data_IF_998965586501
#
_entry.id   IF_998965586501
#
_cell.length_a   1.000
_cell.length_b   1.000
_cell.length_c   1.000
_cell.angle_alpha   90.00
_cell.angle_beta   90.00
_cell.angle_gamma   90.00
#
_symmetry.space_group_name_H-M   'P 1'
#
loop_
_entity.id
_entity.type
_entity.pdbx_description
1 polymer ?
#
# COMPACT_ATOMS: atom_id res chain seq x y z
N UNK A 1 -16.40 18.02 9.22
CA UNK A 1 -16.98 18.07 8.13
C UNK A 1 -17.53 18.81 7.32
N UNK A 2 -16.04 19.19 6.25
CA UNK A 2 -16.33 20.13 5.06
C UNK A 2 -17.33 20.11 4.58
N UNK A 3 -18.48 21.24 4.31
CA UNK A 3 -19.20 21.27 3.64
C UNK A 3 -19.40 21.15 2.02
N UNK A 4 -19.32 20.19 1.67
CA UNK A 4 -19.44 20.61 0.19
C UNK A 4 -20.24 21.54 -0.75
N UNK A 5 -19.68 21.69 -1.57
CA UNK A 5 -20.49 22.63 -2.61
C UNK A 5 -20.74 21.95 -3.98
N UNK A 6 -22.32 22.23 -3.61
CA UNK A 6 -23.55 21.84 -4.37
C UNK A 6 -23.61 22.72 -5.89
N UNK A 7 -23.55 22.38 -6.79
CA UNK A 7 -24.00 22.75 -8.19
C UNK A 7 -25.05 21.97 -8.73
N UNK A 8 -26.13 22.49 -9.30
CA UNK A 8 -27.72 22.22 -9.85
C UNK A 8 -27.74 23.09 -11.36
N UNK A 9 -28.32 22.25 -12.19
CA UNK A 9 -28.61 21.71 -13.26
C UNK A 9 -28.83 20.91 -14.49
N UNK A 10 -29.39 21.60 -15.00
CA UNK A 10 -29.84 20.73 -16.31
C UNK A 10 -28.70 20.07 -17.37
N UNK A 11 -28.56 18.34 -17.19
CA UNK A 11 -27.50 17.85 -18.18
C UNK A 11 -27.64 18.00 -19.28
N UNK A 12 -26.83 19.16 -20.24
CA UNK A 12 -26.27 19.23 -21.19
C UNK A 12 -25.83 18.03 -22.35
N UNK A 13 -25.56 18.39 -23.90
CA UNK A 13 -25.04 17.28 -24.98
C UNK A 13 -23.76 17.69 -24.87
N UNK A 14 -22.86 17.16 -24.57
CA UNK A 14 -21.35 17.62 -24.21
C UNK A 14 -20.69 17.00 -25.86
N UNK A 15 -19.36 16.90 -26.37
CA UNK A 15 -18.74 16.75 -27.42
C UNK A 15 -18.55 15.00 -27.11
N UNK A 16 -19.29 14.12 -25.73
CA UNK A 16 -18.92 12.95 -25.86
C UNK A 16 -17.27 12.04 -25.81
N UNK A 17 -16.62 12.86 -25.64
CA UNK A 17 -15.08 12.79 -25.02
C UNK A 17 -14.87 11.51 -24.15
N UNK A 18 -15.72 11.97 -23.03
CA UNK A 18 -15.17 10.99 -22.09
C UNK A 18 -16.39 9.66 -22.85
N UNK A 19 -17.04 9.81 -23.28
CA UNK A 19 -17.72 8.41 -23.94
C UNK A 19 -17.26 7.28 -24.22
N UNK A 20 -15.95 8.32 -25.39
CA UNK A 20 -14.89 7.36 -25.76
C UNK A 20 -14.00 7.19 -25.39
N UNK A 21 -13.97 7.95 -24.26
CA UNK A 21 -12.37 7.19 -23.25
C UNK A 21 -12.78 6.11 -22.25
N UNK A 22 -14.27 5.97 -22.45
CA UNK A 22 -14.82 4.93 -21.20
C UNK A 22 -15.39 5.32 -19.90
N UNK A 23 -15.37 6.26 -20.02
CA UNK A 23 -16.11 7.32 -19.14
C UNK A 23 -17.29 8.69 -19.38
N UNK A 24 -18.36 7.83 -19.51
CA UNK A 24 -19.47 8.46 -19.75
C UNK A 24 -20.09 9.94 -18.76
N UNK A 25 -19.93 11.31 -19.16
CA UNK A 25 -20.15 12.62 -18.39
C UNK A 25 -21.56 13.19 -18.63
N UNK A 26 -21.96 13.27 -17.38
CA UNK A 26 -22.73 14.64 -17.02
C UNK A 26 -22.60 15.76 -17.46
N UNK A 27 -22.77 16.27 -18.41
CA UNK A 27 -22.43 18.10 -18.49
C UNK A 27 -23.00 19.01 -17.53
N UNK A 28 -23.21 19.99 -16.73
CA UNK A 28 -23.48 20.92 -16.31
C UNK A 28 -22.80 22.36 -16.25
N UNK A 29 -23.68 22.97 -17.02
CA UNK A 29 -23.25 24.58 -16.82
C UNK A 29 -22.78 25.33 -14.88
N UNK A 30 -21.79 25.63 -14.90
CA UNK A 30 -21.25 26.57 -13.51
C UNK A 30 -22.02 27.84 -13.51
N UNK A 31 -21.92 27.99 -12.25
CA UNK A 31 -22.39 29.56 -11.76
C UNK A 31 -21.50 30.07 -11.89
N UNK A 32 -21.74 31.51 -12.36
CA UNK A 32 -20.27 32.32 -12.82
C UNK A 32 -19.77 33.08 -11.59
N UNK A 33 -20.74 32.96 -10.47
CA UNK A 33 -20.14 33.45 -9.09
C UNK A 33 -19.21 32.24 -8.11
N UNK A 34 -18.99 31.33 -8.93
CA UNK A 34 -18.72 29.54 -8.38
C UNK A 34 -16.91 30.14 -8.19
N UNK A 35 -16.32 30.56 -6.59
CA UNK A 35 -14.96 30.92 -6.43
C UNK A 35 -14.41 29.38 -6.15
N UNK A 36 -14.11 28.13 -7.13
CA UNK A 36 -13.73 27.09 -6.86
C UNK A 36 -12.44 26.90 -7.39
N UNK A 37 -11.21 26.59 -7.53
CA UNK A 37 -10.12 26.26 -8.41
C UNK A 37 -10.73 24.66 -9.31
N UNK A 38 -10.28 25.33 -10.50
CA UNK A 38 -9.94 24.06 -11.81
C UNK A 38 -9.25 22.97 -11.43
N UNK A 39 -9.65 21.91 -11.51
CA UNK A 39 -9.33 20.53 -11.63
C UNK A 39 -10.31 19.64 -11.76
N UNK A 40 -10.08 18.15 -10.94
CA UNK A 40 -10.74 16.74 -10.71
C UNK A 40 -11.25 17.34 -9.30
N UNK A 41 -12.71 16.81 -8.86
CA UNK A 41 -12.90 16.47 -7.84
C UNK A 41 -14.00 15.35 -7.25
N UNK A 42 -13.60 14.89 -6.62
CA UNK A 42 -14.58 13.49 -5.94
C UNK A 42 -15.81 14.15 -5.80
N UNK A 43 -17.27 13.60 -6.00
CA UNK A 43 -18.25 14.35 -6.18
C UNK A 43 -19.19 13.14 -5.39
N UNK A 44 -20.32 13.58 -5.35
CA UNK A 44 -22.03 12.75 -5.21
C UNK A 44 -22.74 13.17 -5.98
N UNK A 45 -23.89 12.73 -6.43
CA UNK A 45 -24.81 12.89 -7.76
C UNK A 45 -26.01 12.36 -6.65
N UNK A 46 -27.35 12.88 -6.26
CA UNK A 46 -28.27 12.48 -6.63
C UNK A 46 -28.91 12.11 -7.39
N UNK A 47 -29.18 10.68 -7.49
CA UNK A 47 -30.84 10.34 -9.01
C UNK A 47 -31.45 9.64 -8.67
N UNK A 48 -32.58 9.83 -8.65
CA UNK A 48 -33.60 9.05 -8.20
C UNK A 48 -33.69 8.23 -6.61
N UNK A 49 -33.48 9.57 -6.01
CA UNK A 49 -33.51 9.11 -4.50
C UNK A 49 -32.17 8.17 -3.91
N UNK A 50 -31.15 7.48 -4.88
CA UNK A 50 -29.63 7.29 -4.38
C UNK A 50 -28.68 8.07 -5.05
N UNK A 51 -27.81 8.30 -3.98
CA UNK A 51 -26.69 8.82 -3.92
C UNK A 51 -26.07 7.60 -4.67
N UNK A 52 -24.94 8.17 -5.77
CA UNK A 52 -23.60 7.74 -6.12
C UNK A 52 -22.51 8.45 -5.96
N UNK A 53 -21.43 8.23 -5.92
CA UNK A 53 -20.37 8.34 -5.82
C UNK A 53 -19.57 8.69 -7.31
N UNK A 54 -18.97 9.96 -7.64
CA UNK A 54 -18.70 10.51 -9.26
C UNK A 54 -17.11 10.95 -8.93
N UNK A 55 -17.20 11.37 -10.43
CA UNK A 55 -15.47 12.35 -10.83
C UNK A 55 -16.48 13.36 -11.26
N UNK A 56 -15.87 14.52 -10.87
CA UNK A 56 -16.01 15.51 -11.58
C UNK A 56 -15.11 16.68 -11.66
N UNK A 57 -14.66 17.21 -13.20
CA UNK A 57 -14.06 17.80 -14.06
C UNK A 57 -14.52 19.42 -13.87
N UNK A 58 -13.87 20.23 -13.01
CA UNK A 58 -14.29 21.59 -13.36
C UNK A 58 -13.14 22.48 -14.15
N UNK A 59 -13.28 22.74 -15.12
CA UNK A 59 -12.52 23.09 -16.22
C UNK A 59 -13.23 24.41 -17.42
N UNK A 60 -12.13 25.29 -17.94
CA UNK A 60 -12.30 25.87 -19.20
C UNK A 60 -11.99 25.40 -20.37
N UNK A 61 -12.97 25.47 -21.25
CA UNK A 61 -12.91 25.25 -22.72
C UNK A 61 -11.75 25.96 -23.27
N UNK A 62 -10.28 25.87 -23.68
CA UNK A 62 -9.59 26.44 -24.34
C UNK A 62 -10.36 26.92 -26.02
N UNK A 63 -10.93 26.14 -26.57
CA UNK A 63 -10.80 25.60 -27.97
C UNK A 63 -11.96 26.70 -28.57
N UNK A 64 -13.00 27.58 -27.99
CA UNK A 64 -13.81 28.41 -28.40
C UNK A 64 -13.65 29.59 -27.58
N UNK A 65 -13.32 30.61 -28.03
CA UNK A 65 -13.41 32.10 -27.91
C UNK A 65 -14.36 32.46 -26.67
N UNK A 66 -14.70 32.04 -25.82
CA UNK A 66 -15.58 32.68 -24.66
C UNK A 66 -15.52 31.60 -23.52
N UNK A 67 -14.54 32.07 -22.35
CA UNK A 67 -14.75 31.81 -21.00
C UNK A 67 -15.87 30.82 -20.20
N UNK A 68 -16.20 30.19 -20.33
CA UNK A 68 -17.69 29.35 -20.13
C UNK A 68 -16.99 27.90 -19.23
N UNK A 69 -17.04 28.04 -18.23
CA UNK A 69 -16.76 26.94 -17.30
C UNK A 69 -17.97 25.86 -17.23
N UNK A 70 -17.68 24.71 -16.78
CA UNK A 70 -17.93 23.38 -17.45
C UNK A 70 -17.99 22.84 -15.97
N UNK A 71 -18.96 21.96 -15.41
CA UNK A 71 -18.28 20.37 -15.02
C UNK A 71 -18.92 19.20 -15.84
N UNK A 72 -18.27 18.34 -16.08
CA UNK A 72 -17.95 17.34 -16.84
C UNK A 72 -18.17 16.18 -15.36
N UNK A 73 -19.44 15.48 -15.49
CA UNK A 73 -19.58 14.53 -13.89
C UNK A 73 -19.35 13.24 -14.73
N UNK A 74 -18.65 11.76 -14.39
CA UNK A 74 -18.97 10.19 -13.87
C UNK A 74 -19.21 9.91 -13.49
N UNK A 75 -20.51 9.54 -13.52
CA UNK A 75 -21.20 8.60 -12.09
C UNK A 75 -20.49 7.47 -12.20
N UNK A 76 -19.53 7.00 -10.93
CA UNK A 76 -19.56 5.81 -10.71
C UNK A 76 -20.94 4.55 -10.54
N UNK A 77 -20.85 3.40 -11.39
CA UNK A 77 -21.74 2.68 -11.03
C UNK A 77 -23.39 2.99 -11.55
N UNK A 78 -23.49 3.87 -12.96
CA UNK A 78 -24.53 3.88 -12.50
C UNK A 78 -24.79 3.54 -14.46
N UNK A 79 -25.66 3.34 -14.63
CA UNK A 79 -25.76 2.94 -16.31
C UNK A 79 -27.67 3.36 -16.10
N UNK A 80 -27.41 3.88 -17.45
CA UNK A 80 -28.60 5.01 -17.63
C UNK A 80 -28.82 5.95 -18.78
N UNK A 81 -29.38 7.01 -19.17
CA UNK A 81 -29.45 8.49 -19.79
C UNK A 81 -29.61 9.67 -18.91
N UNK A 82 -28.87 10.61 -18.58
CA UNK A 82 -28.95 11.63 -17.60
C UNK A 82 -29.89 13.07 -18.71
N UNK A 83 -29.65 13.13 -19.71
CA UNK A 83 -29.60 14.31 -20.50
C UNK A 83 -31.18 14.41 -20.35
N UNK A 84 -31.13 15.68 -20.34
CA UNK A 84 -31.98 16.74 -19.64
C UNK A 84 -32.87 16.31 -18.28
N UNK A 85 -32.50 15.64 -17.48
CA UNK A 85 -32.31 15.67 -16.00
C UNK A 85 -31.66 16.55 -15.29
N UNK A 86 -32.44 17.10 -14.43
CA UNK A 86 -31.76 17.85 -13.70
C UNK A 86 -31.16 17.49 -12.59
N UNK A 87 -29.56 17.64 -12.34
CA UNK A 87 -28.94 16.95 -10.99
C UNK A 87 -28.12 18.05 -10.41
N UNK A 88 -28.12 17.45 -8.89
CA UNK A 88 -27.36 18.12 -7.74
C UNK A 88 -25.97 17.15 -7.71
N UNK A 89 -25.02 18.26 -7.43
CA UNK A 89 -23.94 17.45 -7.63
C UNK A 89 -23.03 17.63 -6.54
N UNK A 90 -22.63 17.17 -5.50
CA UNK A 90 -22.40 17.78 -4.35
C UNK A 90 -20.36 17.77 -4.67
N UNK A 91 -20.20 18.91 -4.90
CA UNK A 91 -18.28 18.62 -4.82
C UNK A 91 -17.66 18.13 -3.55
N UNK A 92 -16.94 17.52 -3.23
CA UNK A 92 -16.33 16.96 -2.07
C UNK A 92 -14.73 17.58 -2.15
N UNK A 93 -13.98 16.79 -2.40
CA UNK A 93 -12.24 17.13 -2.48
C UNK A 93 -11.85 17.30 -3.68
N UNK A 94 -10.88 17.80 -3.53
CA UNK A 94 -10.39 18.15 -4.91
C UNK A 94 -8.94 17.05 -5.24
N UNK A 95 -9.31 16.51 -6.06
CA UNK A 95 -8.06 15.47 -6.19
C UNK A 95 -7.05 15.74 -6.94
N UNK A 96 -6.98 16.54 -7.45
CA UNK A 96 -5.75 17.12 -8.47
C UNK A 96 -6.24 18.65 -9.05
N UNK A 97 -5.47 19.16 -9.96
CA UNK A 97 -5.84 20.67 -10.85
C UNK A 97 -5.44 19.95 -12.26
N UNK A 98 -6.00 20.84 -13.46
CA UNK A 98 -5.99 20.41 -14.43
C UNK A 98 -4.74 20.01 -14.79
N UNK A 99 -4.78 19.12 -16.19
CA UNK A 99 -3.25 18.95 -16.70
C UNK A 99 -3.28 18.78 -17.60
N UNK A 100 -2.20 19.23 -18.68
CA UNK A 100 -2.33 18.34 -20.24
C UNK A 100 -1.84 16.74 -20.42
N UNK A 101 -2.41 16.40 -21.34
CA UNK A 101 -1.62 15.27 -21.43
C UNK A 101 -0.95 15.21 -23.33
N UNK A 102 -0.06 14.43 -23.08
CA UNK A 102 0.53 14.18 -24.50
C UNK A 102 0.14 13.03 -25.85
N UNK A 103 -0.63 12.57 -25.03
CA UNK A 103 -1.85 11.23 -25.93
C UNK A 103 -2.90 11.37 -25.15
N UNK A 104 -4.56 10.67 -26.38
CA UNK A 104 -5.65 9.72 -25.47
C UNK A 104 -5.35 9.34 -24.43
N UNK A 105 -4.45 8.26 -25.07
CA UNK A 105 -3.85 6.88 -23.99
C UNK A 105 -3.66 7.37 -22.27
N UNK A 106 -2.72 8.61 -22.59
CA UNK A 106 -2.13 8.72 -21.30
C UNK A 106 -3.42 9.85 -20.39
N UNK A 107 -4.55 10.52 -21.04
CA UNK A 107 -5.61 10.94 -20.49
C UNK A 107 -6.57 10.22 -19.53
N UNK A 108 -6.47 9.05 -20.62
CA UNK A 108 -7.15 7.42 -20.41
C UNK A 108 -6.88 7.02 -19.18
N UNK A 109 -5.57 6.18 -18.96
CA UNK A 109 -4.73 6.05 -18.23
C UNK A 109 -4.91 6.97 -16.89
N UNK A 110 -4.79 8.51 -16.99
CA UNK A 110 -5.05 9.34 -15.70
C UNK A 110 -6.83 9.42 -14.76
N UNK A 111 -7.44 9.19 -15.64
CA UNK A 111 -8.74 9.15 -15.59
C UNK A 111 -9.34 7.83 -14.78
N UNK A 112 -8.59 6.71 -15.53
CA UNK A 112 -8.21 5.37 -14.45
C UNK A 112 -8.20 5.59 -13.26
N UNK A 113 -7.01 5.89 -13.22
CA UNK A 113 -6.05 6.35 -11.78
C UNK A 113 -6.68 7.36 -11.14
N UNK A 114 -7.60 8.23 -11.23
CA UNK A 114 -8.60 9.41 -10.54
C UNK A 114 -9.84 8.84 -10.05
N UNK A 115 -10.33 7.71 -11.01
CA UNK A 115 -11.57 6.66 -10.49
C UNK A 115 -11.24 5.87 -9.76
N UNK A 116 -10.16 5.50 -9.81
CA UNK A 116 -9.90 4.33 -8.48
C UNK A 116 -9.26 4.81 -7.50
N UNK A 117 -8.62 5.92 -7.54
CA UNK A 117 -8.38 6.86 -6.59
C UNK A 117 -9.81 6.88 -5.31
N UNK A 118 -10.69 7.79 -6.36
CA UNK A 118 -11.90 8.39 -5.48
C UNK A 118 -12.58 7.30 -5.10
N UNK A 119 -12.93 5.89 -5.49
CA UNK A 119 -13.43 4.31 -5.03
C UNK A 119 -12.97 4.16 -3.72
N UNK A 120 -11.65 4.13 -3.99
CA UNK A 120 -10.59 3.72 -2.68
C UNK A 120 -10.73 4.84 -1.62
N UNK A 121 -11.25 6.09 -2.06
CA UNK A 121 -11.49 6.88 -0.46
C UNK A 121 -12.69 6.67 0.50
N UNK A 122 -13.30 5.55 0.08
CA UNK A 122 -14.60 5.27 1.25
C UNK A 122 -14.28 4.08 1.73
N UNK A 123 -13.47 2.84 1.30
CA UNK A 123 -13.13 1.66 1.50
C UNK A 123 -11.78 1.68 2.55
N UNK A 124 -11.63 1.19 3.34
CA UNK A 124 -10.36 0.85 4.46
C UNK A 124 -9.42 0.24 3.42
N UNK A 125 -8.44 1.23 3.58
CA UNK A 125 -6.80 0.70 2.43
C UNK A 125 -6.63 -0.76 3.20
N UNK A 126 -7.13 -0.75 4.75
CA UNK A 126 -6.56 -2.24 5.35
C UNK A 126 -7.79 -3.00 5.63
N UNK A 127 -8.15 -3.90 4.97
CA UNK A 127 -8.89 -5.09 5.29
C UNK A 127 -8.29 -5.79 6.23
N UNK A 128 -8.20 -5.89 7.25
CA UNK A 128 -8.03 -6.81 8.56
C UNK A 128 -8.07 -7.96 8.79
N UNK A 129 -10.15 -8.35 7.87
CA UNK A 129 -10.28 -9.59 8.23
C UNK A 129 -9.48 -10.33 6.75
N UNK A 130 -8.89 -9.98 5.93
CA UNK A 130 -8.12 -10.94 5.14
C UNK A 130 -6.81 -11.43 6.09
N UNK A 131 -7.01 -13.00 6.01
CA UNK A 131 -6.54 -13.65 6.50
C UNK A 131 -4.81 -13.46 6.23
N UNK A 132 -4.64 -13.76 4.97
CA UNK A 132 -3.33 -13.91 3.76
C UNK A 132 -4.24 -13.35 2.96
N UNK A 133 -2.85 -13.02 1.93
CA UNK A 133 -3.20 -13.11 0.22
C UNK A 133 -1.68 -13.27 -0.43
N UNK A 134 -1.85 -14.64 -0.52
CA UNK A 134 -1.14 -15.50 -1.73
C UNK A 134 -1.23 -15.70 -3.21
N UNK A 135 -1.04 -16.36 -4.22
CA UNK A 135 -1.20 -16.17 -5.76
C UNK A 135 -2.48 -17.37 -5.64
N UNK A 136 -1.52 -18.49 -4.84
CA UNK A 136 -2.92 -19.81 -5.48
C UNK A 136 -2.37 -20.57 -3.92
N UNK A 137 -3.40 -20.97 -3.02
CA UNK A 137 -3.54 -21.82 -2.08
C UNK A 137 -3.60 -23.44 -2.92
N UNK A 138 -3.67 -23.64 -3.70
CA UNK A 138 -3.20 -24.82 -4.25
C UNK A 138 -1.79 -25.36 -4.16
N UNK A 139 -1.03 -24.57 -4.08
CA UNK A 139 0.30 -24.90 -4.40
C UNK A 139 1.22 -25.46 -2.91
N UNK A 140 0.21 -24.96 -1.54
CA UNK A 140 0.52 -25.38 -0.21
C UNK A 140 0.84 -26.90 -0.21
N UNK A 141 0.30 -27.77 -0.60
CA UNK A 141 1.14 -29.18 -0.66
C UNK A 141 2.33 -29.34 -1.09
N UNK A 142 2.57 -28.60 -1.87
CA UNK A 142 4.17 -28.77 -2.84
C UNK A 142 4.92 -27.65 -2.15
N UNK A 143 4.81 -26.79 -1.37
CA UNK A 143 5.60 -26.24 -0.70
C UNK A 143 5.89 -26.15 0.46
N UNK A 144 5.10 -27.39 1.28
CA UNK A 144 4.94 -28.02 2.32
C UNK A 144 6.43 -29.28 2.11
N UNK A 145 6.03 -29.70 1.36
CA UNK A 145 7.34 -31.06 0.49
C UNK A 145 8.85 -30.31 0.16
N UNK A 146 8.73 -28.95 -0.29
CA UNK A 146 9.92 -27.86 -0.24
C UNK A 146 11.15 -28.08 0.83
N UNK A 147 9.79 -27.85 1.44
CA UNK A 147 10.26 -27.04 3.55
C UNK A 147 10.59 -28.36 4.09
N UNK A 148 9.78 -29.27 4.09
CA UNK A 148 10.63 -30.75 4.64
C UNK A 148 12.11 -31.00 4.48
N UNK A 149 12.09 -30.84 3.00
CA UNK A 149 13.56 -30.91 2.54
C UNK A 149 14.49 -30.12 2.86
N UNK A 150 14.07 -28.37 2.99
CA UNK A 150 14.71 -27.01 3.21
C UNK A 150 15.18 -27.77 4.54
N UNK A 151 14.57 -28.08 5.54
CA UNK A 151 14.37 -28.04 7.16
C UNK A 151 16.19 -29.34 7.14
N UNK A 152 16.26 -30.29 6.14
CA UNK A 152 17.60 -31.08 6.77
C UNK A 152 18.62 -30.30 5.94
N UNK A 153 18.91 -29.30 5.16
CA UNK A 153 19.90 -28.58 4.60
C UNK A 153 19.63 -26.91 5.71
N UNK A 154 19.18 -26.82 6.54
CA UNK A 154 18.86 -25.85 7.42
C UNK A 154 19.43 -25.79 8.95
N UNK A 155 20.65 -26.78 9.53
CA UNK A 155 20.81 -27.57 10.44
C UNK A 155 20.94 -26.30 11.41
N UNK A 156 21.40 -25.24 11.48
CA UNK A 156 21.39 -23.93 12.82
C UNK A 156 19.78 -23.49 13.07
N UNK A 157 18.56 -23.34 11.90
CA UNK A 157 17.62 -23.25 12.38
C UNK A 157 16.98 -24.62 12.95
N UNK A 158 17.12 -25.74 13.33
CA UNK A 158 16.81 -26.45 13.60
C UNK A 158 17.35 -27.11 14.69
N UNK A 159 18.59 -26.68 14.59
CA UNK A 159 19.12 -26.63 16.17
C UNK A 159 18.74 -25.55 17.05
N UNK A 160 18.35 -24.40 16.87
CA UNK A 160 17.43 -23.57 17.65
C UNK A 160 16.13 -23.61 17.98
N UNK A 161 15.32 -24.32 16.82
CA UNK A 161 14.02 -25.15 17.48
C UNK A 161 14.28 -26.11 18.61
N UNK A 162 15.09 -27.20 18.29
CA UNK A 162 15.50 -27.93 19.66
C UNK A 162 15.98 -27.51 20.74
N UNK A 163 16.81 -26.38 20.55
CA UNK A 163 17.53 -25.82 21.74
C UNK A 163 16.41 -24.87 22.38
N UNK A 164 15.64 -23.82 21.94
CA UNK A 164 15.03 -23.16 22.70
C UNK A 164 13.08 -23.00 22.30
N UNK A 165 12.84 -24.24 21.80
CA UNK A 165 11.54 -24.27 21.57
C UNK A 165 10.65 -24.30 23.19
N UNK A 166 10.78 -25.15 23.77
CA UNK A 166 10.53 -25.79 24.83
C UNK A 166 10.35 -24.52 25.62
N UNK A 167 11.56 -23.39 25.86
CA UNK A 167 11.33 -22.45 26.28
C UNK A 167 10.46 -21.61 26.05
N UNK A 168 10.06 -21.26 25.06
CA UNK A 168 8.85 -20.61 24.24
C UNK A 168 9.29 -19.08 24.22
N UNK A 169 10.99 -18.76 24.21
CA UNK A 169 10.96 -16.95 24.49
C UNK A 169 10.69 -15.92 23.48
N UNK A 170 9.66 -16.27 22.08
CA UNK A 170 9.26 -15.45 21.81
C UNK A 170 7.53 -15.37 22.32
N UNK A 171 6.97 -16.55 22.95
CA UNK A 171 5.75 -16.29 23.39
C UNK A 171 5.19 -15.41 23.46
N UNK A 172 4.04 -14.68 22.52
CA UNK A 172 3.22 -13.76 22.32
C UNK A 172 3.90 -12.32 21.82
N UNK A 173 5.28 -12.66 21.36
CA UNK A 173 5.69 -11.63 20.80
C UNK A 173 4.97 -11.27 18.99
N UNK A 174 4.99 -10.06 18.76
CA UNK A 174 4.38 -10.21 17.84
C UNK A 174 5.58 -9.58 16.97
N UNK A 175 5.43 -9.86 15.69
CA UNK A 175 6.67 -9.89 14.77
C UNK A 175 6.33 -10.05 13.37
N UNK A 176 6.91 -8.62 12.70
CA UNK A 176 6.73 -8.63 11.35
C UNK A 176 8.07 -8.75 10.37
N UNK A 177 7.63 -9.70 9.84
CA UNK A 177 8.80 -9.76 8.43
C UNK A 177 9.03 -9.02 7.34
N UNK A 178 10.30 -8.49 6.68
CA UNK A 178 9.84 -8.09 5.23
C UNK A 178 11.18 -8.68 4.60
N UNK A 179 11.00 -9.59 4.24
CA UNK A 179 12.20 -10.51 3.38
C UNK A 179 11.40 -11.49 2.05
N UNK A 180 12.43 -12.03 1.64
CA UNK A 180 12.08 -12.32 0.42
C UNK A 180 11.02 -13.77 0.90
N UNK A 181 9.53 -14.09 0.57
CA UNK A 181 9.24 -14.71 0.78
C UNK A 181 9.40 -16.00 -0.25
N UNK A 182 10.47 -17.15 0.42
CA UNK A 182 10.48 -18.05 -0.28
C UNK A 182 10.80 -19.55 0.54
N UNK A 183 10.98 -20.86 0.09
CA UNK A 183 11.15 -21.87 0.84
C UNK A 183 12.04 -21.67 1.80
N UNK A 184 13.25 -20.82 2.11
CA UNK A 184 14.14 -20.85 3.21
C UNK A 184 13.74 -20.07 3.98
N UNK A 185 12.80 -18.94 4.00
CA UNK A 185 12.06 -17.54 4.50
C UNK A 185 11.20 -18.61 5.42
N UNK A 186 10.69 -19.38 4.72
CA UNK A 186 9.22 -20.19 5.34
C UNK A 186 9.32 -21.14 6.69
N UNK A 187 11.40 -21.65 6.45
CA UNK A 187 11.90 -22.08 7.80
C UNK A 187 12.03 -21.44 8.53
N UNK A 188 12.50 -20.25 8.53
CA UNK A 188 12.66 -19.09 9.64
C UNK A 188 11.43 -18.64 10.23
N UNK A 189 10.05 -18.31 9.47
CA UNK A 189 8.78 -18.00 10.08
C UNK A 189 8.33 -19.44 11.13
N UNK A 190 8.36 -20.98 10.47
CA UNK A 190 8.09 -21.39 11.15
C UNK A 190 9.15 -21.60 12.59
N UNK A 191 10.77 -21.23 12.26
CA UNK A 191 11.21 -21.49 13.64
C UNK A 191 11.03 -20.62 14.74
N UNK A 192 10.29 -19.14 13.96
CA UNK A 192 9.95 -17.90 14.82
C UNK A 192 8.41 -18.53 15.81
N UNK A 193 7.68 -18.84 14.79
CA UNK A 193 6.37 -19.48 14.99
C UNK A 193 6.33 -20.72 16.67
N UNK A 194 7.77 -21.73 15.88
CA UNK A 194 8.14 -22.71 17.20
C UNK A 194 8.42 -22.23 18.47
N UNK A 195 9.34 -20.94 18.52
CA UNK A 195 9.62 -20.01 19.40
C UNK A 195 8.98 -19.59 20.21
N UNK A 196 7.13 -19.42 20.10
CA UNK A 196 6.33 -18.68 20.23
C UNK A 196 5.68 -17.50 20.00
N UNK A 197 6.34 -17.14 18.87
CA UNK A 197 5.87 -15.54 18.23
C UNK A 197 4.16 -15.82 17.27
N UNK A 198 4.03 -14.60 17.38
CA UNK A 198 2.65 -14.17 16.40
C UNK A 198 3.47 -13.38 15.52
N UNK A 199 3.48 -13.85 14.54
CA UNK A 199 4.08 -13.85 12.74
C UNK A 199 3.20 -13.17 11.76
N UNK A 200 3.51 -11.98 10.93
CA UNK A 200 3.05 -11.47 9.82
C UNK A 200 4.48 -11.45 8.90
N UNK A 201 3.99 -11.68 7.99
CA UNK A 201 4.42 -11.80 6.61
C UNK A 201 5.07 -10.87 5.57
N UNK A 202 5.33 -10.31 5.36
CA UNK A 202 5.54 -9.50 3.29
C UNK A 202 7.01 -10.24 2.32
N UNK A 203 6.98 -9.88 1.55
CA UNK A 203 8.38 -10.08 0.74
C UNK A 203 9.23 -8.61 1.11
N UNK A 204 10.36 -8.38 0.61
CA UNK A 204 10.86 -7.26 0.16
C UNK A 204 10.89 -6.93 -1.13
N UNK A 205 10.95 -7.96 -2.40
CA UNK A 205 10.94 -7.98 -3.75
C UNK A 205 9.63 -8.33 -4.21
N UNK A 206 9.26 -7.61 -4.93
CA UNK A 206 7.78 -7.68 -6.39
C UNK A 206 8.56 -9.29 -6.61
N UNK A 207 9.44 -9.42 -7.36
CA UNK A 207 9.60 -10.77 -8.03
C UNK A 207 9.89 -12.07 -7.53
N UNK A 208 10.68 -11.49 -5.98
CA UNK A 208 11.24 -13.41 -5.00
C UNK A 208 10.53 -13.97 -4.78
N UNK A 209 8.99 -13.60 -4.32
CA UNK A 209 8.09 -14.50 -3.65
C UNK A 209 8.22 -16.27 -4.36
N UNK A 210 8.36 -17.19 -3.73
CA UNK A 210 8.10 -18.41 -4.39
C UNK A 210 6.63 -18.78 -3.84
N UNK A 211 5.81 -18.60 -4.76
CA UNK A 211 4.18 -18.53 -4.48
C UNK A 211 3.62 -19.89 -3.66
N UNK A 212 4.58 -20.85 -4.18
CA UNK A 212 3.93 -22.38 -3.58
C UNK A 212 4.85 -22.26 -1.73
N UNK A 213 5.96 -21.28 -1.45
CA UNK A 213 6.22 -21.42 -0.34
C UNK A 213 5.27 -20.52 0.74
N UNK A 214 4.90 -19.43 -0.19
CA UNK A 214 3.86 -18.44 0.55
C UNK A 214 2.37 -19.33 1.38
N UNK A 215 2.27 -20.31 0.16
CA UNK A 215 0.88 -20.86 0.13
C UNK A 215 1.16 -21.90 1.76
N UNK A 216 2.27 -22.53 1.75
CA UNK A 216 2.41 -23.60 2.68
C UNK A 216 2.59 -22.49 3.64
N UNK A 217 3.50 -21.66 4.03
CA UNK A 217 3.28 -20.65 5.19
C UNK A 217 1.78 -20.50 5.95
N UNK A 218 0.77 -20.02 4.64
CA UNK A 218 -0.11 -19.19 4.69
C UNK A 218 -1.63 -20.41 5.06
N UNK A 219 -1.54 -21.89 4.64
CA UNK A 219 -1.99 -23.26 5.23
C UNK A 219 -1.92 -23.50 6.59
N UNK A 220 -0.43 -22.91 7.05
CA UNK A 220 -0.54 -23.05 8.82
C UNK A 220 -0.48 -22.09 9.54
N UNK A 221 -1.34 -21.01 9.19
CA UNK A 221 -2.25 -20.04 9.84
C UNK A 221 -1.59 -18.80 10.01
N UNK A 222 -0.12 -18.67 9.84
CA UNK A 222 1.19 -17.60 9.44
C UNK A 222 0.16 -16.38 8.37
N UNK A 223 -0.13 -14.97 8.76
CA UNK A 223 -0.41 -13.86 7.25
C UNK A 223 0.62 -13.49 6.81
N UNK A 224 0.56 -14.13 5.57
CA UNK A 224 1.22 -13.73 4.50
C UNK A 224 0.77 -12.97 3.13
N UNK A 225 1.38 -11.76 3.37
CA UNK A 225 0.80 -10.73 2.10
C UNK A 225 2.42 -11.23 1.20
N UNK A 226 2.00 -11.83 -0.08
CA UNK A 226 3.25 -12.15 -0.70
C UNK A 226 2.55 -13.03 -2.31
N UNK A 227 2.70 -12.26 -3.21
CA UNK A 227 3.01 -13.29 -4.30
C UNK A 227 4.31 -13.00 -5.39
N UNK A 228 4.57 -13.94 -6.30
CA UNK A 228 5.29 -13.19 -7.50
C UNK A 228 4.98 -12.22 -8.97
N UNK A 229 5.43 -11.11 -8.63
CA UNK A 229 4.98 -10.33 -9.77
C UNK A 229 3.81 -9.32 -9.07
N UNK A 230 3.94 -9.15 -7.86
CA UNK A 230 3.81 -7.73 -7.12
C UNK A 230 3.86 -6.32 -8.05
N UNK A 231 2.41 -5.78 -8.29
CA UNK A 231 2.64 -4.50 -8.42
C UNK A 231 2.92 -3.32 -7.07
N UNK A 232 3.63 -2.59 -7.68
CA UNK A 232 4.52 -1.40 -6.40
C UNK A 232 3.14 -1.21 -5.68
N UNK A 233 2.13 -0.64 -5.91
CA UNK A 233 1.10 -0.27 -5.18
C UNK A 233 0.34 -1.94 -3.97
N UNK A 234 0.86 -2.92 -4.58
CA UNK A 234 0.49 -4.03 -4.04
C UNK A 234 1.48 -4.20 -2.90
N UNK A 235 2.93 -4.59 -3.64
CA UNK A 235 3.98 -4.23 -2.33
C UNK A 235 3.75 -3.49 -1.40
N UNK A 236 3.61 -2.33 -0.81
CA UNK A 236 3.07 -1.61 -0.60
C UNK A 236 2.04 -1.30 0.66
N UNK A 237 0.79 -2.04 -0.17
CA UNK A 237 -0.14 -2.43 0.39
C UNK A 237 0.14 -3.63 1.74
N UNK A 238 1.10 -4.61 0.94
CA UNK A 238 1.15 -5.98 1.82
C UNK A 238 1.95 -5.88 2.74
N UNK A 239 3.26 -4.98 2.59
CA UNK A 239 3.91 -4.25 3.73
C UNK A 239 3.21 -3.52 4.97
N UNK A 240 2.42 -2.83 5.03
CA UNK A 240 1.25 -2.08 5.43
C UNK A 240 0.27 -3.29 6.11
N UNK A 241 -0.32 -4.34 4.77
CA UNK A 241 -0.81 -5.17 6.19
C UNK A 241 -0.07 -6.13 7.07
N UNK A 242 0.89 -6.96 6.71
CA UNK A 242 1.91 -7.48 7.61
C UNK A 242 2.24 -6.61 8.76
N UNK A 243 2.71 -5.10 8.67
CA UNK A 243 2.81 -4.14 9.91
C UNK A 243 1.32 -4.12 10.94
N UNK A 244 0.04 -4.54 10.15
CA UNK A 244 -0.87 -4.14 10.95
C UNK A 244 -1.18 -5.52 11.70
N UNK A 245 -1.55 -5.56 12.58
CA UNK A 245 -1.39 -6.37 14.10
C UNK A 245 -3.32 -6.32 14.20
N UNK A 246 -3.98 -7.14 14.74
CA UNK A 246 -5.19 -7.21 15.16
C UNK A 246 -5.47 -6.32 16.36
N UNK A 247 -6.47 -5.95 16.47
CA UNK A 247 -6.91 -4.81 17.52
C UNK A 247 -6.04 -3.26 17.78
N UNK A 248 -5.81 -2.73 16.40
CA UNK A 248 -4.94 -1.32 15.68
C UNK A 248 -3.20 -1.41 16.59
N UNK A 249 -3.07 -2.79 16.42
CA UNK A 249 -1.41 -3.05 17.18
C UNK A 249 -0.70 -2.88 15.91
N UNK A 250 0.72 -2.74 16.27
CA UNK A 250 1.95 -2.97 15.51
C UNK A 250 2.85 -4.07 16.26
N UNK A 251 4.00 -4.30 15.31
CA UNK A 251 5.03 -4.98 15.87
C UNK A 251 5.54 -4.95 16.52
N UNK A 252 6.27 -5.85 17.53
CA UNK A 252 6.87 -5.44 18.86
C UNK A 252 8.85 -6.08 18.46
N UNK A 253 8.40 -6.51 17.31
CA UNK A 253 10.01 -6.49 16.67
C UNK A 253 9.84 -6.99 14.98
N UNK A 254 10.93 -6.30 14.37
CA UNK A 254 11.15 -6.58 12.79
C UNK A 254 11.97 -7.07 12.64
N UNK A 255 12.15 -8.08 11.54
CA UNK A 255 12.98 -8.91 10.82
C UNK A 255 13.15 -8.29 9.36
N UNK A 256 13.64 -7.30 9.05
CA UNK A 256 14.00 -6.40 7.60
C UNK A 256 15.54 -6.80 6.88
N UNK A 257 14.75 -6.92 5.73
CA UNK A 257 15.87 -7.37 4.63
C UNK A 257 15.85 -6.04 3.36
N UNK A 258 16.71 -4.61 3.33
CA UNK A 258 16.67 -3.31 2.65
C UNK A 258 15.91 -2.43 3.46
N UNK A 259 15.22 -2.73 4.49
CA UNK A 259 15.14 -1.43 5.39
C UNK A 259 13.35 -0.96 5.36
N UNK A 260 12.34 -1.46 3.88
CA UNK A 260 11.26 -0.49 3.94
C UNK A 260 9.96 -0.93 4.76
N UNK A 261 10.35 -1.86 5.50
CA UNK A 261 9.33 -1.65 6.89
C UNK A 261 9.91 -0.81 8.11
N UNK A 262 11.19 -0.71 8.14
CA UNK A 262 11.53 0.04 8.93
C UNK A 262 11.48 1.50 8.28
N UNK A 263 11.61 2.08 7.20
CA UNK A 263 11.49 3.58 6.39
C UNK A 263 9.73 3.35 6.61
N UNK A 264 8.55 3.05 6.40
CA UNK A 264 7.35 3.25 6.18
C UNK A 264 7.22 3.58 7.76
N UNK A 265 7.87 3.06 8.33
CA UNK A 265 7.28 2.94 9.98
C UNK A 265 8.12 4.56 10.70
N UNK A 266 8.86 4.91 9.79
CA UNK A 266 9.63 6.08 10.53
C UNK A 266 8.87 7.18 9.64
N UNK A 267 8.72 6.97 8.24
CA UNK A 267 8.18 8.16 7.85
C UNK A 267 6.35 8.19 8.14
N UNK A 268 5.80 7.12 8.69
CA UNK A 268 5.11 7.36 8.96
C UNK A 268 4.35 7.99 10.23
N UNK A 269 5.69 7.61 11.29
CA UNK A 269 5.43 8.46 12.43
C UNK A 269 5.53 10.00 12.10
N UNK A 270 6.67 10.17 11.28
CA UNK A 270 7.03 11.79 11.10
C UNK A 270 5.87 12.32 10.19
N UNK A 271 4.81 11.50 9.53
CA UNK A 271 3.66 12.29 9.10
C UNK A 271 2.72 12.29 10.13
N UNK A 272 2.45 11.67 10.83
CA UNK A 272 1.55 11.70 12.38
C UNK A 272 1.70 13.06 12.86
N UNK A 273 3.58 13.28 13.22
CA UNK A 273 3.55 14.18 13.77
C UNK A 273 3.22 16.07 13.10
N UNK A 274 3.57 15.99 12.10
CA UNK A 274 3.20 17.26 10.54
C UNK A 274 3.39 16.06 9.10
N UNK A 275 2.08 16.47 9.10
CA UNK A 275 1.44 15.68 7.46
C UNK A 275 2.23 16.64 6.33
N UNK A 276 2.34 17.75 5.91
CA UNK A 276 3.26 17.93 5.35
C UNK A 276 4.88 17.65 5.14
N UNK A 277 5.34 16.67 5.67
CA UNK A 277 6.37 16.00 5.46
C UNK A 277 6.07 14.84 4.65
N UNK A 278 4.69 14.57 3.94
CA UNK A 278 4.22 13.82 2.76
C UNK A 278 4.19 15.00 1.81
N UNK A 279 4.50 16.07 1.89
CA UNK A 279 4.14 17.13 0.80
C UNK A 279 5.62 17.65 -0.05
N UNK A 280 6.02 16.20 -1.16
CA UNK A 280 6.84 17.06 -2.06
C UNK A 280 7.04 16.40 -3.03
N UNK A 281 7.64 16.74 -4.29
CA UNK A 281 7.06 15.51 -5.70
C UNK A 281 8.55 14.60 -5.43
N UNK A 282 7.68 13.65 -5.51
CA UNK A 282 8.51 11.98 -5.61
C UNK A 282 9.53 11.97 -6.87
N UNK A 283 10.82 11.53 -6.53
CA UNK A 283 11.65 11.33 -7.21
C UNK A 283 11.89 9.79 -7.93
N UNK A 284 10.99 9.32 -7.71
CA UNK A 284 10.89 8.16 -8.24
C UNK A 284 9.18 7.43 -8.20
N UNK A 285 9.05 7.02 -9.12
CA UNK A 285 7.40 5.62 -8.92
C UNK A 285 7.35 5.22 -7.40
N UNK A 286 8.10 4.74 -7.19
CA UNK A 286 8.07 4.11 -5.97
C UNK A 286 7.85 4.96 -4.79
N UNK A 287 8.73 5.90 -4.33
CA UNK A 287 8.39 6.78 -3.91
C UNK A 287 7.34 7.30 -4.32
N UNK A 288 6.12 7.48 -5.37
CA UNK A 288 5.44 8.51 -5.35
C UNK A 288 3.97 7.04 -4.26
N UNK A 289 4.22 5.84 -4.95
CA UNK A 289 3.60 5.22 -4.02
C UNK A 289 3.56 4.52 -3.06
N UNK A 290 4.63 4.82 -2.35
CA UNK A 290 5.40 5.29 -0.77
C UNK A 290 4.06 6.10 -0.05
N UNK A 291 4.32 7.82 -0.19
CA UNK A 291 3.68 8.80 -0.47
C UNK A 291 2.20 8.60 -0.42
N UNK A 292 1.50 7.95 -1.26
CA UNK A 292 0.31 7.47 -1.33
C UNK A 292 -0.45 6.54 -0.55
N UNK A 293 0.57 5.66 -0.36
CA UNK A 293 0.34 4.78 1.12
C UNK A 293 0.53 5.12 2.18
N UNK A 294 1.35 5.90 2.72
CA UNK A 294 1.38 6.88 3.84
C UNK A 294 0.09 8.11 4.12
N UNK A 295 -0.03 8.43 3.20
CA UNK A 295 -1.36 9.65 2.70
C UNK A 295 -2.82 8.70 3.18
N UNK A 296 -2.95 7.50 2.54
CA UNK A 296 -3.98 6.59 3.32
C UNK A 296 -3.93 6.16 4.44
N UNK A 297 -2.86 5.98 4.81
CA UNK A 297 -3.38 5.47 6.33
C UNK A 297 -2.91 6.05 7.25
N UNK A 298 -2.42 7.78 6.85
CA UNK A 298 -2.62 8.48 7.69
C UNK A 298 -4.29 9.07 7.95
N UNK A 299 -5.29 8.87 6.70
CA UNK A 299 -5.83 9.34 7.05
C UNK A 299 -7.17 8.40 6.99
N UNK A 300 -6.89 7.47 6.79
CA UNK A 300 -7.77 6.25 8.21
C UNK A 300 -7.82 6.09 9.36
N UNK A 301 -5.97 6.46 9.65
CA UNK A 301 -5.77 5.79 11.29
C UNK A 301 -4.73 7.05 11.54
N UNK A 302 -5.39 7.99 11.94
CA UNK A 302 -3.66 9.11 12.12
C UNK A 302 -3.26 8.94 13.46
N UNK A 303 -3.24 7.74 14.18
CA UNK A 303 -2.58 7.29 15.61
C UNK A 303 -2.19 6.01 15.40
N UNK A 304 -1.83 5.60 14.08
CA UNK A 304 -1.46 4.07 13.77
C UNK A 304 0.01 3.93 14.21
N UNK A 305 0.81 4.63 13.72
CA UNK A 305 2.12 4.69 13.60
C UNK A 305 2.68 4.98 15.42
N UNK A 306 2.03 6.27 15.89
CA UNK A 306 2.45 6.23 17.23
C UNK A 306 1.86 5.23 18.00
N UNK A 307 1.10 4.20 17.91
CA UNK A 307 0.98 3.01 18.51
C UNK A 307 1.95 2.21 18.51
N UNK A 308 2.07 2.09 16.92
CA UNK A 308 2.87 1.14 16.29
C UNK A 308 4.52 1.63 17.62
N UNK A 309 5.04 2.23 17.37
CA UNK A 309 6.23 2.90 17.77
C UNK A 309 6.38 2.86 19.17
N UNK A 310 4.84 3.06 20.08
CA UNK A 310 4.86 2.70 21.53
C UNK A 310 5.37 1.43 21.97
N UNK A 311 4.90 0.08 21.13
CA UNK A 311 5.49 -1.27 21.81
C UNK A 311 6.55 -1.58 20.18
N UNK A 312 7.25 -1.11 19.65
CA UNK A 312 8.07 -1.50 18.67
C UNK A 312 9.43 -1.43 19.67
N UNK A 313 10.20 -2.97 19.45
CA UNK A 313 11.47 -2.85 20.39
C UNK A 313 12.53 -2.59 19.98
N UNK A 314 12.61 -2.98 18.26
CA UNK A 314 14.08 -3.75 17.63
C UNK A 314 13.47 -4.01 16.36
N UNK A 315 14.70 -4.06 15.50
CA UNK A 315 14.91 -4.54 14.41
C UNK A 315 16.03 -5.21 13.88
N UNK A 316 16.05 -5.84 13.71
CA UNK A 316 17.47 -7.19 12.87
C UNK A 316 17.48 -6.93 11.18
N UNK A 317 17.98 -6.38 10.81
CA UNK A 317 18.44 -6.06 9.66
C UNK A 317 19.50 -7.17 8.55
N UNK A 318 19.38 -7.48 7.64
CA UNK A 318 20.06 -8.66 6.90
C UNK A 318 21.09 -7.68 5.81
N UNK A 319 20.65 -7.30 5.22
CA UNK A 319 21.37 -6.51 4.35
C UNK A 319 22.32 -5.13 4.47
N UNK A 320 23.50 -4.35 3.56
CA UNK A 320 24.11 -3.85 3.72
C UNK A 320 23.70 -2.59 3.64
N UNK A 321 22.73 -2.41 2.11
CA UNK A 321 21.55 -1.42 2.01
C UNK A 321 20.95 -1.02 3.35
N UNK A 322 19.78 -1.78 4.19
CA UNK A 322 19.10 -1.58 5.25
C UNK A 322 20.12 -1.04 6.14
N UNK A 323 20.79 -1.84 6.20
CA UNK A 323 22.02 -1.54 7.58
C UNK A 323 22.87 0.06 7.24
N UNK A 324 22.96 0.67 5.85
CA UNK A 324 23.40 1.61 5.66
C UNK A 324 22.38 3.07 6.07
N UNK A 325 21.43 2.29 5.39
CA UNK A 325 20.26 3.34 5.98
C UNK A 325 19.60 3.23 7.51
N UNK A 326 19.99 2.50 8.31
CA UNK A 326 20.04 2.47 9.87
C UNK A 326 20.56 3.08 10.20
N UNK A 327 22.59 3.43 10.08
CA UNK A 327 23.23 4.48 10.15
C UNK A 327 23.17 5.82 10.30
N UNK A 328 22.20 6.06 8.56
CA UNK A 328 21.67 7.30 8.62
C UNK A 328 20.75 8.19 9.55
N UNK A 329 20.04 6.96 9.81
CA UNK A 329 19.21 7.59 10.76
C UNK A 329 19.69 7.73 12.21
N UNK A 330 20.78 6.49 12.57
CA UNK A 330 21.50 6.92 14.18
C UNK A 330 21.89 8.24 13.93
N UNK A 331 23.00 8.14 12.67
CA UNK A 331 23.65 9.41 12.50
C UNK A 331 22.82 10.95 12.98
N UNK A 332 21.69 10.88 12.19
CA UNK A 332 20.76 11.92 12.51
C UNK A 332 20.09 12.18 13.57
N UNK A 333 20.15 11.34 14.86
CA UNK A 333 19.30 10.84 15.53
C UNK A 333 18.12 10.67 15.43
N UNK A 334 17.34 10.36 14.08
CA UNK A 334 16.16 10.24 14.08
C UNK A 334 15.81 8.22 14.06
N UNK A 335 16.41 7.42 14.21
CA UNK A 335 16.37 6.22 14.99
C UNK A 335 15.49 6.27 16.12
N UNK A 336 14.15 5.41 15.64
CA UNK A 336 13.06 5.44 16.70
C UNK A 336 13.30 4.54 17.57
N UNK A 337 14.11 2.92 17.65
CA UNK A 337 14.16 1.93 18.18
C UNK A 337 15.54 1.36 17.94
N UNK A 338 16.04 0.55 19.15
CA UNK A 338 17.35 -0.37 18.71
C UNK A 338 17.45 -1.04 17.64
N UNK A 339 18.48 -1.29 16.93
CA UNK A 339 18.52 -2.24 15.46
C UNK A 339 19.66 -2.81 15.86
N UNK A 340 19.66 -4.15 15.46
CA UNK A 340 20.73 -5.08 14.73
C UNK A 340 21.03 -5.21 13.67
N UNK A 341 22.25 -4.95 13.39
CA UNK A 341 22.89 -5.45 11.78
C UNK A 341 23.32 -7.00 12.04
N UNK A 342 22.88 -7.79 11.19
CA UNK A 342 22.80 -8.92 10.83
C UNK A 342 23.73 -9.30 10.34
N UNK A 343 23.41 -8.28 9.04
CA UNK A 343 24.44 -8.53 7.64
C UNK A 343 25.99 -8.77 8.32
N UNK A 344 26.56 -7.82 8.99
CA UNK A 344 27.79 -7.61 9.25
C UNK A 344 28.30 -8.86 10.13
N UNK A 345 27.63 -10.01 10.47
CA UNK A 345 27.81 -10.81 11.46
C UNK A 345 28.95 -11.56 10.68
N UNK A 346 29.71 -12.29 11.10
CA UNK A 346 31.12 -12.59 10.61
C UNK A 346 30.82 -14.61 9.40
N UNK A 347 29.55 -14.55 10.38
CA UNK A 347 28.53 -15.74 9.13
C UNK A 347 27.57 -15.43 8.41
N UNK A 348 27.55 -14.22 8.39
CA UNK A 348 25.98 -13.85 7.41
C UNK A 348 27.15 -13.53 6.36
N UNK A 349 28.42 -11.80 6.18
CA UNK A 349 28.90 -11.24 4.89
C UNK A 349 29.65 -12.09 4.21
N UNK A 350 30.30 -13.22 4.98
CA UNK A 350 31.61 -14.07 4.44
C UNK A 350 30.72 -15.50 3.94
N UNK A 351 29.73 -15.78 4.30
CA UNK A 351 28.56 -17.33 3.58
C UNK A 351 27.74 -16.75 2.67
N UNK A 352 26.69 -15.98 3.44
CA UNK A 352 25.63 -15.74 2.50
C UNK A 352 26.12 -14.57 1.11
N UNK A 353 26.69 -13.71 1.24
CA UNK A 353 27.00 -12.49 -0.11
C UNK A 353 27.80 -13.11 -0.79
N UNK A 354 28.99 -13.98 -0.43
CA UNK A 354 30.38 -14.23 -1.22
C UNK A 354 29.44 -15.82 -1.63
N UNK A 355 29.32 -17.06 -1.10
CA UNK A 355 28.87 -18.34 -1.60
C UNK A 355 27.43 -18.56 -1.65
N UNK A 356 26.79 -17.86 -1.41
CA UNK A 356 25.33 -17.73 -1.40
C UNK A 356 25.29 -17.13 -3.33
N UNK A 357 25.74 -15.69 -3.56
CA UNK A 357 25.79 -15.54 -4.57
C UNK A 357 26.71 -15.94 -5.84
N UNK A 358 27.76 -17.05 -5.25
CA UNK A 358 29.05 -17.99 -6.21
C UNK A 358 27.69 -18.96 -6.79
N UNK A 359 26.72 -19.33 -6.11
CA UNK A 359 25.73 -20.89 -6.47
C UNK A 359 24.20 -20.17 -7.16
N UNK A 360 24.05 -19.33 -7.06
CA UNK A 360 22.45 -18.63 -7.63
C UNK A 360 22.47 -17.88 -8.58
N UNK A 361 24.03 -16.93 -9.07
CA UNK A 361 24.01 -15.89 -10.13
C UNK A 361 24.83 -16.65 -11.60
#
# INVERSE_FOLDING_TARGET
MRTGRVIEGVVRSGRRLGRELGFPTANLDVPRDLELEDGVYRSRVRVGGRTYEAMSNLGCNPSVGGAERRLETHLFDFAGDLYGRRLRVELLDRIRGERRFASVEELRAQIARDKTHIQNLNTMFLDLNIPYKVADMSLAEWGRKEIEIAEHEMPGLMAVRRKYGAAKPLAGVRIMGSLHMTIQTAVLIETLVELGADVRWCSCNIFSTQDHAAAAVAERGVAVFAWKGETLPEYWWCTAMALSFPGGKGPQLIVDDGGDATLLIHKGYKAENDASTLDYAPSSYEEEVILETLRRLLAEDGDKWHRTVAEWRGVSEETTTGVHRLYQMQAAGELLVPAINVNDSCTKSKFDNLYGCRESL
#
